data_IF_642610608987
#
_entry.id   IF_642610608987
#
_cell.length_a   1.000
_cell.length_b   1.000
_cell.length_c   1.000
_cell.angle_alpha   90.00
_cell.angle_beta   90.00
_cell.angle_gamma   90.00
#
_symmetry.space_group_name_H-M   'P 1'
#
loop_
_entity.id
_entity.type
_entity.pdbx_description
1 polymer ?
#
# COMPACT_ATOMS: atom_id res chain seq x y z
N UNK A 1 -19.78 -0.91 -28.00
CA UNK A 1 -18.62 0.25 -28.33
C UNK A 1 -17.65 -0.22 -27.63
N UNK A 2 -16.50 0.07 -28.51
CA UNK A 2 -15.27 -0.29 -28.08
C UNK A 2 -14.91 1.39 -27.99
N UNK A 3 -15.25 2.29 -27.00
CA UNK A 3 -14.88 3.48 -26.15
C UNK A 3 -13.78 3.70 -25.81
N UNK A 4 -12.81 4.47 -26.19
CA UNK A 4 -11.51 4.58 -25.29
C UNK A 4 -10.20 4.06 -25.60
N UNK A 5 -9.56 3.94 -26.41
CA UNK A 5 -8.08 3.48 -25.84
C UNK A 5 -7.44 4.30 -25.08
N UNK A 6 -6.20 3.39 -24.70
CA UNK A 6 -4.85 4.45 -24.56
C UNK A 6 -4.85 5.67 -25.14
N UNK A 7 -4.53 7.28 -24.84
CA UNK A 7 -4.42 8.03 -25.40
C UNK A 7 -2.91 8.74 -25.31
N UNK A 8 -2.21 8.60 -24.17
CA UNK A 8 -1.35 9.15 -24.20
C UNK A 8 -0.79 8.00 -22.08
N UNK A 9 -0.34 7.22 -23.16
CA UNK A 9 0.48 5.93 -21.76
C UNK A 9 1.47 6.78 -21.51
N UNK A 10 1.73 7.16 -20.00
CA UNK A 10 2.89 7.55 -18.90
C UNK A 10 2.88 6.07 -17.95
N UNK A 11 4.29 5.51 -18.14
CA UNK A 11 4.35 4.43 -17.66
C UNK A 11 5.86 4.74 -16.32
N UNK A 12 5.99 4.21 -15.11
CA UNK A 12 6.80 3.76 -14.03
C UNK A 12 7.07 2.72 -13.87
N UNK A 13 8.34 2.19 -13.70
CA UNK A 13 8.90 0.99 -13.35
C UNK A 13 9.86 1.34 -12.23
N UNK A 14 9.16 0.39 -10.96
CA UNK A 14 10.61 0.44 -9.87
C UNK A 14 10.74 -1.02 -9.65
N UNK A 15 11.74 -1.29 -9.19
CA UNK A 15 12.36 -2.02 -8.65
C UNK A 15 12.81 -2.06 -7.30
N UNK A 16 12.84 -3.43 -6.15
CA UNK A 16 13.58 -2.62 -4.93
C UNK A 16 13.45 -3.77 -4.22
N UNK A 17 13.80 -3.51 -3.00
CA UNK A 17 13.74 -4.78 -1.46
C UNK A 17 12.95 -4.02 -0.49
N UNK A 18 12.40 -4.95 0.00
CA UNK A 18 11.57 -4.56 1.11
C UNK A 18 12.48 -5.37 2.20
N UNK A 19 12.84 -5.40 3.28
CA UNK A 19 13.71 -6.07 4.52
C UNK A 19 12.12 -6.01 5.91
N UNK A 20 11.14 -6.63 5.29
CA UNK A 20 10.31 -7.54 5.99
C UNK A 20 9.95 -8.71 5.03
N UNK A 21 9.02 -9.70 5.93
CA UNK A 21 8.57 -11.12 5.11
C UNK A 21 7.20 -10.79 4.27
N UNK A 22 7.14 -11.93 2.82
CA UNK A 22 6.54 -11.36 2.36
C UNK A 22 4.92 -11.46 2.82
N UNK A 23 4.49 -12.55 4.00
CA UNK A 23 3.49 -12.50 4.48
C UNK A 23 2.99 -11.21 5.01
N UNK A 24 3.89 -10.09 5.27
CA UNK A 24 3.82 -8.54 5.99
C UNK A 24 2.92 -7.99 4.94
N UNK A 25 4.00 -8.14 4.03
CA UNK A 25 3.99 -7.36 2.70
C UNK A 25 2.26 -7.47 2.05
N UNK A 26 1.94 -8.59 1.80
CA UNK A 26 0.64 -9.28 1.32
C UNK A 26 -0.34 -9.01 2.25
N UNK A 27 -0.06 -9.02 4.15
CA UNK A 27 -0.95 -8.36 4.93
C UNK A 27 -1.24 -7.31 4.71
N UNK A 28 0.06 -6.24 4.58
CA UNK A 28 -0.27 -4.81 4.26
C UNK A 28 -1.11 -4.10 3.17
N UNK A 29 -1.07 -4.82 1.94
CA UNK A 29 -1.42 -4.94 0.66
C UNK A 29 -3.02 -5.22 0.40
N UNK A 30 -3.56 -5.98 1.40
CA UNK A 30 -4.89 -7.23 0.64
C UNK A 30 -5.62 -5.61 1.81
N UNK A 31 -6.56 -5.45 0.90
CA UNK A 31 -7.76 -4.27 1.19
C UNK A 31 -9.59 -5.13 0.58
N UNK A 32 -10.09 -5.87 1.46
CA UNK A 32 -11.06 -6.09 1.07
C UNK A 32 -12.26 -5.08 1.39
N UNK A 33 -12.27 -4.16 2.46
CA UNK A 33 -13.12 -3.27 3.19
C UNK A 33 -13.42 -1.82 2.40
N UNK A 34 -14.06 -0.82 2.71
CA UNK A 34 -14.06 0.21 2.27
C UNK A 34 -13.14 0.86 3.52
N UNK A 35 -12.98 0.54 4.78
CA UNK A 35 -12.12 1.00 5.54
C UNK A 35 -10.63 0.69 5.39
N UNK A 36 -10.23 -0.47 5.38
CA UNK A 36 -8.86 -0.83 4.78
C UNK A 36 -8.12 -0.05 3.81
N UNK A 37 -9.15 0.32 3.19
CA UNK A 37 -8.81 1.23 1.22
C UNK A 37 -8.38 2.83 2.37
N UNK A 38 -9.42 2.89 2.92
CA UNK A 38 -9.05 4.58 4.17
C UNK A 38 -7.73 4.52 4.61
N UNK A 39 -7.49 3.27 5.44
CA UNK A 39 -6.71 3.13 6.21
C UNK A 39 -5.01 3.45 5.15
N UNK A 40 -5.29 2.68 4.29
CA UNK A 40 -4.20 2.66 3.27
C UNK A 40 -3.85 3.98 2.68
N UNK A 41 -4.94 4.98 1.96
CA UNK A 41 -4.73 6.23 1.29
C UNK A 41 -4.45 7.22 2.81
N UNK A 42 -4.88 7.08 3.89
CA UNK A 42 -3.84 8.12 5.29
C UNK A 42 -2.49 7.56 5.20
N UNK A 43 -2.43 6.23 5.12
CA UNK A 43 -0.71 5.75 5.14
C UNK A 43 -0.37 6.48 3.91
N UNK A 44 -0.96 6.37 2.43
CA UNK A 44 0.15 7.14 1.55
C UNK A 44 0.31 8.64 1.16
N UNK A 45 -0.49 8.88 2.71
CA UNK A 45 -1.07 10.72 2.50
C UNK A 45 -1.80 11.13 1.42
N UNK A 46 -2.50 10.12 1.16
CA UNK A 46 -3.36 10.46 -0.27
C UNK A 46 -4.74 10.85 0.16
N UNK A 47 -5.44 11.92 0.23
CA UNK A 47 -6.70 12.07 0.26
C UNK A 47 -7.67 11.65 -0.43
N UNK A 48 -8.24 10.40 0.05
CA UNK A 48 -9.34 10.00 -0.50
C UNK A 48 -10.11 10.54 -0.33
N UNK A 49 -11.45 11.12 -0.99
CA UNK A 49 -12.79 11.22 -0.58
C UNK A 49 -13.60 9.85 0.59
N UNK A 50 -14.42 10.23 1.20
CA UNK A 50 -15.26 9.28 2.02
C UNK A 50 -15.58 8.19 1.50
N UNK A 51 -16.22 8.68 -0.25
CA UNK A 51 -16.93 7.46 -1.02
C UNK A 51 -16.49 6.70 -1.76
N UNK A 52 -15.31 5.58 -0.56
CA UNK A 52 -14.29 4.43 -1.33
C UNK A 52 -15.88 3.23 -1.26
N UNK A 53 -16.02 2.69 -2.46
CA UNK A 53 -16.82 1.98 -2.55
C UNK A 53 -16.17 0.80 -3.08
N UNK A 54 -16.84 -0.64 -2.41
CA UNK A 54 -16.03 -2.04 -2.95
C UNK A 54 -16.60 -3.37 -3.04
N UNK A 55 -16.72 -3.66 -4.24
CA UNK A 55 -17.55 -4.71 -4.92
C UNK A 55 -16.44 -5.82 -4.71
N UNK A 56 -16.77 -6.75 -3.80
CA UNK A 56 -16.04 -8.04 -3.59
C UNK A 56 -16.29 -9.28 -4.46
N UNK A 57 -15.79 -9.72 -4.98
CA UNK A 57 -15.73 -10.79 -6.25
C UNK A 57 -15.54 -12.63 -5.29
N UNK A 58 -14.13 -12.24 -5.05
CA UNK A 58 -13.80 -12.96 -4.24
C UNK A 58 -13.09 -12.30 -2.84
N UNK A 59 -13.51 -12.64 -1.59
CA UNK A 59 -13.46 -12.18 -0.33
C UNK A 59 -12.07 -13.32 0.13
N UNK A 60 -11.45 -13.02 1.25
CA UNK A 60 -9.99 -13.82 1.68
C UNK A 60 -10.75 -14.54 2.07
N UNK A 61 -10.38 -15.90 2.73
CA UNK A 61 -10.50 -17.02 3.52
C UNK A 61 -9.51 -17.08 4.63
N UNK A 62 -9.84 -18.22 5.76
CA UNK A 62 -8.91 -18.67 6.56
C UNK A 62 -7.50 -19.39 5.94
N UNK A 63 -8.08 -20.17 4.93
CA UNK A 63 -7.17 -21.26 4.00
C UNK A 63 -6.54 -20.29 2.81
N UNK A 64 -7.10 -19.10 2.18
CA UNK A 64 -6.27 -18.28 1.72
C UNK A 64 -6.08 -16.83 1.84
N UNK A 65 -5.35 -15.85 3.49
CA UNK A 65 -5.76 -14.92 3.45
C UNK A 65 -5.54 -13.80 2.74
N UNK A 66 -4.62 -14.08 2.08
CA UNK A 66 -4.26 -13.00 0.86
C UNK A 66 -5.14 -12.82 -0.58
N UNK A 67 -6.16 -14.13 -0.57
CA UNK A 67 -6.53 -13.97 -2.03
C UNK A 67 -7.74 -12.55 -1.72
N UNK A 68 -7.65 -11.77 -2.37
CA UNK A 68 -8.75 -10.63 -2.65
C UNK A 68 -9.08 -10.40 -4.15
N UNK A 69 -10.12 -10.22 -4.98
CA UNK A 69 -10.52 -9.76 -5.79
C UNK A 69 -11.92 -9.32 -6.07
N UNK A 70 -11.75 -8.21 -6.14
CA UNK A 70 -12.99 -6.88 -6.36
C UNK A 70 -13.31 -5.80 -7.14
N UNK A 71 -14.26 -4.70 -7.64
CA UNK A 71 -14.34 -4.01 -8.01
C UNK A 71 -14.37 -2.66 -7.01
N UNK A 72 -13.28 -1.37 -7.24
CA UNK A 72 -13.15 -0.56 -6.23
C UNK A 72 -12.91 0.59 -6.86
N UNK A 73 -14.11 1.65 -6.60
CA UNK A 73 -14.23 2.88 -6.85
C UNK A 73 -13.86 3.91 -5.29
N UNK A 74 -12.63 4.89 -6.00
CA UNK A 74 -12.40 5.71 -5.32
C UNK A 74 -12.31 7.36 -6.09
N UNK A 75 -12.14 8.71 -5.24
CA UNK A 75 -11.62 9.70 -5.69
C UNK A 75 -10.69 10.12 -4.84
N UNK A 76 -9.68 10.50 -6.05
CA UNK A 76 -8.70 11.27 -5.15
C UNK A 76 -8.85 12.94 -5.58
N UNK A 77 -7.83 13.64 -4.23
CA UNK A 77 -8.05 15.41 -4.89
C UNK A 77 -6.53 15.37 -4.71
N UNK A 78 -5.84 15.29 -6.27
CA UNK A 78 -4.34 16.24 -6.84
C UNK A 78 -4.38 17.67 -6.22
N UNK A 79 -4.23 18.41 -5.37
CA UNK A 79 -3.97 19.80 -5.49
C UNK A 79 -5.25 20.35 -5.29
N UNK A 80 -5.36 21.80 -5.41
CA UNK A 80 -6.47 22.71 -5.01
C UNK A 80 -7.16 23.20 -5.94
N UNK A 81 -6.69 22.96 -7.30
CA UNK A 81 -6.66 23.61 -8.94
C UNK A 81 -7.47 23.00 -10.09
N UNK A 82 -7.20 21.31 -9.56
CA UNK A 82 -7.38 19.92 -10.32
C UNK A 82 -8.84 19.51 -9.85
N UNK A 83 -9.46 19.42 -10.88
CA UNK A 83 -10.64 18.85 -10.91
C UNK A 83 -10.52 16.98 -10.19
N UNK A 84 -11.19 16.58 -9.23
CA UNK A 84 -10.82 15.09 -8.61
C UNK A 84 -10.30 14.19 -9.39
N UNK A 85 -9.48 13.06 -9.40
CA UNK A 85 -9.35 12.48 -10.05
C UNK A 85 -9.91 10.82 -9.87
N UNK A 86 -10.89 10.67 -10.80
CA UNK A 86 -11.66 9.17 -10.21
C UNK A 86 -11.41 7.88 -10.79
N UNK A 87 -11.14 6.66 -9.89
CA UNK A 87 -10.81 5.64 -10.20
C UNK A 87 -11.42 4.49 -9.94
N UNK A 88 -12.02 3.44 -11.06
CA UNK A 88 -13.01 2.70 -11.04
C UNK A 88 -12.21 1.27 -11.76
N UNK A 89 -11.41 0.44 -10.92
CA UNK A 89 -10.73 -0.72 -11.00
C UNK A 89 -11.01 -1.68 -10.68
N UNK A 90 -10.38 -2.67 -11.34
CA UNK A 90 -10.93 -4.18 -11.00
C UNK A 90 -9.08 -4.60 -10.06
N UNK A 91 -9.32 -4.92 -9.25
CA UNK A 91 -8.38 -5.23 -8.23
C UNK A 91 -7.73 -6.71 -7.76
N UNK A 92 -6.90 -7.37 -8.33
CA UNK A 92 -6.84 -8.84 -7.49
C UNK A 92 -5.17 -8.74 -6.56
N UNK A 93 -5.14 -9.85 -5.37
CA UNK A 93 -4.52 -10.13 -5.10
C UNK A 93 -4.37 -11.15 -4.55
N UNK A 94 -2.87 -11.91 -3.91
CA UNK A 94 -2.90 -13.23 -3.71
C UNK A 94 -1.35 -13.14 -3.32
N UNK A 95 -1.19 -15.01 -3.60
CA UNK A 95 0.37 -15.47 -3.57
C UNK A 95 0.02 -16.76 -4.80
N UNK A 96 1.39 -17.04 -4.62
CA UNK A 96 1.34 -18.43 -5.77
C UNK A 96 2.79 -18.88 -5.94
N UNK A 97 3.19 -20.01 -5.98
CA UNK A 97 4.63 -20.97 -5.65
C UNK A 97 4.88 -21.32 -7.21
N UNK A 98 5.44 -20.80 -7.84
CA UNK A 98 6.25 -21.50 -9.22
C UNK A 98 6.57 -22.80 -9.10
N UNK A 99 6.80 -23.04 -10.47
CA UNK A 99 7.05 -24.57 -10.84
C UNK A 99 8.45 -25.22 -9.98
N UNK A 100 9.23 -23.39 -9.82
CA UNK A 100 10.46 -23.84 -9.35
C UNK A 100 10.17 -23.60 -8.03
N UNK A 101 9.82 -23.73 -7.57
CA UNK A 101 9.05 -23.49 -5.95
C UNK A 101 9.40 -21.98 -5.06
N UNK A 102 9.64 -21.26 -6.25
CA UNK A 102 9.77 -19.67 -5.91
C UNK A 102 8.27 -19.21 -5.01
N UNK A 103 7.94 -18.85 -3.67
CA UNK A 103 7.31 -18.36 -3.69
C UNK A 103 7.13 -16.69 -3.94
N UNK A 104 5.94 -16.26 -4.54
CA UNK A 104 5.36 -15.02 -4.90
C UNK A 104 4.30 -14.71 -4.53
N UNK A 105 4.37 -12.86 -4.21
CA UNK A 105 3.29 -12.59 -3.66
C UNK A 105 2.48 -11.53 -4.98
N UNK A 106 1.52 -11.25 -5.17
CA UNK A 106 0.71 -10.42 -6.60
C UNK A 106 -0.31 -9.31 -5.78
N UNK A 107 -0.26 -8.36 -6.83
CA UNK A 107 -1.01 -7.44 -6.71
C UNK A 107 -1.49 -6.45 -8.26
N UNK A 108 -2.63 -7.21 -8.73
CA UNK A 108 -2.96 -5.89 -9.99
C UNK A 108 -4.00 -5.45 -9.82
N UNK A 109 -4.09 -4.32 -10.18
CA UNK A 109 -5.09 -3.77 -10.88
C UNK A 109 -5.10 -2.87 -11.74
N UNK A 110 -6.68 -2.61 -12.23
CA UNK A 110 -6.99 -2.26 -13.98
C UNK A 110 -8.27 -1.29 -13.85
N UNK A 111 -8.29 -0.60 -14.58
CA UNK A 111 -9.05 0.62 -14.58
C UNK A 111 -10.43 -0.16 -15.78
N UNK A 112 -11.54 -0.52 -15.58
CA UNK A 112 -12.85 -1.46 -15.84
C UNK A 112 -14.08 -0.29 -15.90
N UNK A 113 -14.95 -0.78 -16.85
CA UNK A 113 -16.00 0.31 -17.24
C UNK A 113 -17.14 -0.56 -16.91
N UNK A 114 -17.75 -0.13 -16.06
CA UNK A 114 -18.72 -1.00 -14.98
C UNK A 114 -20.42 -0.35 -15.51
N UNK A 115 -21.45 -0.31 -15.30
CA UNK A 115 -22.66 0.12 -15.42
C UNK A 115 -23.17 1.20 -14.20
N UNK A 116 -22.77 0.02 -13.28
CA UNK A 116 -22.97 0.50 -12.05
C UNK A 116 -22.16 1.68 -11.31
N UNK A 117 -21.28 2.30 -12.02
CA UNK A 117 -20.49 3.37 -11.50
C UNK A 117 -20.41 4.19 -12.84
N UNK A 118 -21.16 5.28 -13.29
CA UNK A 118 -20.65 5.69 -14.54
C UNK A 118 -20.26 7.07 -14.13
N UNK A 119 -19.55 7.46 -15.63
CA UNK A 119 -18.71 9.17 -15.49
C UNK A 119 -19.71 9.94 -14.73
N UNK A 120 -19.49 10.44 -13.52
CA UNK A 120 -19.61 11.68 -13.50
C UNK A 120 -19.39 13.09 -13.54
N UNK A 121 -20.03 14.03 -13.68
CA UNK A 121 -19.26 15.14 -14.30
C UNK A 121 -18.55 16.13 -13.15
N UNK A 122 -18.56 15.72 -11.99
CA UNK A 122 -17.88 15.87 -10.88
C UNK A 122 -16.47 16.16 -10.59
N UNK A 123 -15.84 14.35 -11.45
CA UNK A 123 -14.55 14.16 -11.42
C UNK A 123 -14.17 13.78 -12.31
N UNK A 124 -12.88 13.86 -13.08
CA UNK A 124 -12.31 13.19 -14.33
C UNK A 124 -12.29 11.47 -14.12
N UNK A 125 -12.32 11.20 -14.86
CA UNK A 125 -12.32 9.46 -14.91
C UNK A 125 -11.07 9.64 -15.18
N UNK A 126 -10.01 8.50 -14.65
CA UNK A 126 -8.79 8.47 -14.58
C UNK A 126 -8.82 7.04 -15.02
N UNK A 127 -7.60 6.35 -16.14
CA UNK A 127 -7.27 4.97 -16.11
C UNK A 127 -6.11 5.09 -15.84
N UNK A 128 -5.87 3.58 -15.38
CA UNK A 128 -4.43 3.18 -15.18
C UNK A 128 -4.67 1.51 -15.04
N UNK A 129 -3.48 1.31 -15.05
CA UNK A 129 -2.98 -0.60 -14.62
C UNK A 129 -1.76 -0.11 -13.89
N UNK A 130 -1.92 -1.27 -12.88
CA UNK A 130 -1.02 -1.31 -11.99
C UNK A 130 -0.80 -2.43 -11.72
N UNK A 131 0.31 -3.10 -11.59
CA UNK A 131 1.29 -4.38 -10.94
C UNK A 131 2.62 -4.59 -10.63
N UNK A 132 2.49 -5.41 -9.58
CA UNK A 132 2.84 -5.67 -8.27
C UNK A 132 3.67 -6.98 -8.31
N UNK A 133 4.77 -7.49 -8.71
CA UNK A 133 5.04 -8.58 -8.25
C UNK A 133 6.30 -8.46 -7.09
N UNK A 134 5.92 -9.53 -5.71
CA UNK A 134 6.64 -9.78 -4.25
C UNK A 134 7.54 -10.95 -4.52
N UNK A 135 8.20 -11.22 -5.01
CA UNK A 135 9.33 -12.53 -4.49
C UNK A 135 9.96 -12.41 -3.24
N UNK A 136 9.84 -13.78 -2.47
CA UNK A 136 10.34 -13.75 -1.30
C UNK A 136 12.01 -14.57 -1.83
N UNK A 137 12.88 -13.54 -1.36
CA UNK A 137 14.42 -13.64 -1.30
C UNK A 137 15.23 -14.74 -0.03
N UNK A 138 15.70 -15.58 -0.31
CA UNK A 138 16.24 -16.52 0.15
C UNK A 138 17.07 -16.03 1.88
N UNK A 139 16.96 -14.86 2.09
CA UNK A 139 17.57 -13.95 3.36
C UNK A 139 16.07 -13.58 4.52
N UNK A 140 15.05 -14.10 3.44
CA UNK A 140 13.33 -13.87 4.35
C UNK A 140 12.99 -12.42 3.86
N UNK A 141 13.84 -11.56 3.06
CA UNK A 141 13.31 -10.31 2.05
C UNK A 141 12.54 -10.08 1.32
N UNK A 142 11.78 -9.37 0.71
CA UNK A 142 11.08 -9.49 -0.45
C UNK A 142 11.99 -8.57 -1.52
N UNK A 143 12.30 -9.21 -2.74
CA UNK A 143 12.42 -8.17 -3.93
C UNK A 143 11.09 -8.04 -4.41
N UNK A 144 10.61 -6.78 -5.00
CA UNK A 144 9.69 -6.19 -5.61
C UNK A 144 9.68 -5.65 -6.78
N UNK A 145 9.16 -5.85 -7.77
CA UNK A 145 8.77 -5.24 -8.89
C UNK A 145 7.49 -4.49 -9.09
N UNK A 146 7.57 -3.30 -9.54
CA UNK A 146 6.22 -2.55 -9.42
C UNK A 146 6.43 -1.52 -10.67
N UNK A 147 5.26 -2.17 -11.43
CA UNK A 147 4.87 -1.28 -12.85
C UNK A 147 3.27 -0.26 -12.52
N UNK A 148 3.77 0.75 -12.83
CA UNK A 148 2.28 1.57 -13.07
C UNK A 148 2.08 2.33 -14.29
N UNK A 149 0.86 2.31 -14.75
CA UNK A 149 0.69 2.91 -16.23
C UNK A 149 -0.69 3.76 -16.25
N UNK A 150 -0.28 4.96 -16.43
CA UNK A 150 -1.48 5.63 -16.64
C UNK A 150 -2.02 7.01 -17.80
N UNK A 151 -2.90 6.50 -18.04
CA UNK A 151 -3.36 7.66 -19.25
C UNK A 151 -3.16 9.33 -18.95
N UNK A 152 -2.40 10.28 -19.67
CA UNK A 152 -2.43 11.37 -19.31
C UNK A 152 -3.15 11.94 -20.00
N UNK A 153 -3.31 13.47 -19.82
CA UNK A 153 -3.87 14.04 -20.47
C UNK A 153 -2.84 14.96 -21.56
N UNK A 154 -3.24 15.62 -22.80
CA UNK A 154 -1.79 15.20 -24.22
C UNK A 154 -1.36 16.91 -24.02
N UNK A 155 -2.16 17.80 -22.58
CA UNK A 155 -1.12 18.73 -22.03
C UNK A 155 -0.53 19.23 -20.99
N UNK A 156 -0.30 17.90 -20.28
CA UNK A 156 0.29 17.64 -18.60
C UNK A 156 1.96 17.33 -19.83
N UNK A 157 3.10 17.76 -19.59
CA UNK A 157 3.98 17.16 -19.64
C UNK A 157 4.14 15.78 -18.65
N UNK A 158 4.93 14.66 -19.61
CA UNK A 158 5.22 13.44 -19.05
C UNK A 158 5.95 13.88 -18.09
N UNK A 159 7.03 14.56 -17.90
CA UNK A 159 8.07 14.52 -16.62
C UNK A 159 7.43 14.99 -15.53
N UNK A 160 6.28 15.85 -15.32
CA UNK A 160 5.09 16.03 -14.27
C UNK A 160 4.79 14.64 -14.07
N UNK A 161 4.18 14.32 -14.62
CA UNK A 161 3.20 12.67 -14.89
C UNK A 161 4.53 11.27 -13.66
N UNK A 162 4.87 11.34 -14.44
CA UNK A 162 6.43 10.35 -14.31
C UNK A 162 6.82 10.94 -12.65
N UNK A 163 7.24 12.47 -12.58
CA UNK A 163 7.57 12.43 -10.72
C UNK A 163 6.09 12.21 -9.75
N UNK A 164 4.85 12.23 -10.69
CA UNK A 164 3.76 12.01 -9.45
C UNK A 164 3.77 10.88 -9.77
N UNK A 165 3.58 9.65 -10.47
CA UNK A 165 3.79 8.14 -9.98
C UNK A 165 4.98 7.88 -9.61
N UNK A 166 6.21 8.52 -9.34
CA UNK A 166 7.58 8.08 -8.75
C UNK A 166 6.96 8.57 -7.14
N UNK A 167 6.21 9.51 -6.61
CA UNK A 167 5.83 9.70 -5.57
C UNK A 167 5.11 8.60 -4.74
N UNK A 168 4.20 8.13 -6.41
CA UNK A 168 3.02 7.22 -6.05
C UNK A 168 3.58 5.59 -5.43
N UNK A 169 4.59 5.54 -6.20
CA UNK A 169 5.78 4.50 -5.48
C UNK A 169 6.63 4.60 -4.54
N UNK A 170 7.07 5.77 -4.12
CA UNK A 170 7.22 6.19 -2.90
C UNK A 170 6.51 5.70 -1.75
N UNK A 171 5.58 6.06 -1.75
CA UNK A 171 4.43 5.49 -1.00
C UNK A 171 3.66 4.97 -0.50
N UNK A 172 4.12 3.97 -1.42
CA UNK A 172 3.90 2.58 -1.79
C UNK A 172 4.84 1.68 -0.68
N UNK A 173 6.05 1.93 -0.78
CA UNK A 173 7.52 1.59 -0.15
C UNK A 173 6.85 1.80 1.55
N UNK A 174 6.77 3.32 1.91
CA UNK A 174 6.66 3.66 3.34
C UNK A 174 5.49 2.72 3.69
N UNK A 175 3.91 2.55 2.75
CA UNK A 175 2.51 2.47 3.47
C UNK A 175 2.26 0.84 3.53
N UNK A 176 3.08 0.31 2.83
CA UNK A 176 2.94 -1.66 3.15
C UNK A 176 3.18 -2.09 4.44
N UNK A 177 4.02 -1.67 4.73
CA UNK A 177 4.78 -1.94 6.29
C UNK A 177 4.40 -1.66 7.36
N UNK A 178 3.50 -0.54 7.09
CA UNK A 178 3.09 0.51 8.03
C UNK A 178 1.34 0.07 8.16
N UNK A 179 0.90 -0.49 6.83
CA UNK A 179 -0.78 -0.95 6.79
C UNK A 179 -0.28 -2.79 7.88
N UNK A 180 0.43 -3.29 7.70
CA UNK A 180 0.61 -4.64 8.00
C UNK A 180 1.05 -4.02 9.79
N UNK A 181 1.50 -3.29 10.03
CA UNK A 181 1.47 -3.23 11.29
C UNK A 181 0.35 -2.60 12.27
N UNK A 182 -0.12 -1.74 11.45
CA UNK A 182 -1.41 -1.22 11.87
C UNK A 182 -2.91 -2.16 11.99
N UNK A 183 -3.04 -2.84 11.14
CA UNK A 183 -3.50 -4.09 11.18
C UNK A 183 -3.44 -5.25 12.14
N UNK A 184 -2.12 -5.59 12.26
CA UNK A 184 -1.65 -5.92 13.61
C UNK A 184 -2.14 -5.39 15.04
N UNK A 185 -1.64 -4.48 15.11
CA UNK A 185 -2.00 -3.33 16.44
C UNK A 185 -3.57 -3.26 16.41
N UNK A 186 -4.12 -3.45 15.51
CA UNK A 186 -5.83 -3.22 15.59
C UNK A 186 -6.16 -4.67 16.63
N UNK A 187 -5.54 -5.57 15.39
CA UNK A 187 -6.08 -7.37 15.82
C UNK A 187 -5.33 -7.37 17.59
N UNK A 188 -4.64 -6.90 18.15
CA UNK A 188 -4.16 -7.11 19.27
C UNK A 188 -4.77 -6.06 19.97
N UNK A 189 -5.47 -5.07 19.75
CA UNK A 189 -6.39 -4.35 20.92
C UNK A 189 -7.88 -4.75 20.71
N UNK A 190 -8.34 -5.31 19.47
CA UNK A 190 -9.58 -6.23 19.49
C UNK A 190 -9.71 -7.76 20.77
N UNK A 191 -8.44 -8.45 20.51
CA UNK A 191 -8.73 -9.75 20.99
C UNK A 191 -7.59 -9.72 22.43
N UNK A 192 -7.12 -8.56 23.04
CA UNK A 192 -6.78 -7.91 24.64
C UNK A 192 -6.65 -9.11 25.53
N UNK A 193 -7.80 -10.23 25.74
CA UNK A 193 -7.51 -11.19 26.18
C UNK A 193 -7.38 -12.94 25.96
N UNK A 194 -7.05 -12.87 24.75
CA UNK A 194 -6.03 -13.97 24.16
C UNK A 194 -4.72 -13.49 24.23
N UNK A 195 -4.03 -12.49 24.07
CA UNK A 195 -2.83 -11.76 23.89
C UNK A 195 -2.40 -11.94 25.49
N UNK A 196 -3.03 -11.65 26.33
CA UNK A 196 -2.80 -11.68 27.86
C UNK A 196 -2.08 -13.37 28.30
N UNK A 197 -3.13 -14.17 27.18
CA UNK A 197 -2.66 -15.87 27.34
C UNK A 197 -1.24 -16.17 27.24
N UNK A 198 -0.78 -15.52 25.93
CA UNK A 198 0.72 -15.82 25.48
C UNK A 198 1.37 -15.11 26.22
N UNK A 199 1.07 -13.76 26.54
CA UNK A 199 2.30 -13.21 27.68
C UNK A 199 2.23 -14.04 29.09
N UNK A 200 1.03 -14.85 29.48
CA UNK A 200 1.23 -15.51 30.89
C UNK A 200 2.11 -16.84 30.43
N UNK A 201 2.15 -17.04 29.40
CA UNK A 201 3.05 -18.27 28.89
C UNK A 201 4.49 -18.25 29.16
N UNK A 202 4.94 -16.57 28.73
CA UNK A 202 5.70 -15.83 28.85
C UNK A 202 6.40 -15.53 30.08
N UNK A 203 5.68 -15.73 31.15
CA UNK A 203 5.80 -15.92 32.51
C UNK A 203 6.41 -17.04 32.88
N UNK A 204 5.94 -17.88 32.57
CA UNK A 204 6.26 -19.24 33.42
C UNK A 204 7.87 -19.88 33.67
N UNK A 205 8.86 -18.99 32.67
CA UNK A 205 10.23 -19.43 32.99
C UNK A 205 10.75 -17.98 32.26
N UNK A 206 11.89 -18.25 33.17
CA UNK A 206 12.86 -17.22 33.29
C UNK A 206 12.68 -15.84 33.92
N UNK A 207 12.64 -15.49 35.24
CA UNK A 207 12.52 -14.23 35.89
C UNK A 207 13.60 -13.35 35.43
N UNK A 208 12.62 -12.20 35.12
CA UNK A 208 13.78 -11.26 34.71
C UNK A 208 12.37 -9.61 35.98
N UNK A 209 13.33 -9.21 36.60
CA UNK A 209 12.91 -8.29 37.36
C UNK A 209 12.67 -6.88 36.47
N UNK A 210 11.50 -6.63 36.35
CA UNK A 210 11.35 -5.24 35.67
C UNK A 210 11.10 -4.41 36.74
N UNK A 211 12.10 -2.91 37.28
CA UNK A 211 11.58 -2.07 37.55
C UNK A 211 11.21 -1.12 36.76
N UNK A 212 9.92 -0.46 37.43
CA UNK A 212 8.98 0.51 36.72
C UNK A 212 9.64 1.72 36.20
N UNK A 213 9.28 1.85 34.93
CA UNK A 213 9.40 3.33 34.00
C UNK A 213 8.20 3.36 33.91
N UNK A 214 8.27 4.73 34.25
CA UNK A 214 6.24 5.30 34.12
C UNK A 214 6.12 5.71 32.44
N UNK A 215 5.01 6.27 32.57
CA UNK A 215 3.92 6.17 31.33
C UNK A 215 4.35 7.71 31.37
N UNK A 216 5.40 8.48 30.65
CA UNK A 216 5.26 9.38 30.24
C UNK A 216 6.77 9.24 29.10
N UNK A 217 6.55 9.73 27.74
CA UNK A 217 7.26 10.16 27.03
C UNK A 217 6.80 9.63 25.79
N UNK A 218 5.41 10.31 25.26
CA UNK A 218 4.82 10.50 24.05
C UNK A 218 4.50 11.13 23.17
N UNK A 219 6.32 12.43 22.85
CA UNK A 219 6.14 13.59 22.45
C UNK A 219 7.26 13.80 21.32
N UNK A 220 8.44 13.50 22.01
CA UNK A 220 9.73 13.63 21.59
C UNK A 220 10.03 13.06 20.13
N UNK A 221 9.30 12.47 19.13
CA UNK A 221 9.87 11.86 18.20
C UNK A 221 9.47 12.24 16.44
N UNK A 222 9.12 13.92 16.78
CA UNK A 222 8.98 14.30 15.79
C UNK A 222 10.00 15.52 15.52
N UNK A 223 10.98 15.53 15.53
CA UNK A 223 12.80 16.17 14.87
C UNK A 223 13.57 15.10 14.40
N UNK A 224 13.50 14.73 13.96
CA UNK A 224 14.50 13.90 12.91
C UNK A 224 14.30 14.30 11.35
N UNK A 225 14.17 15.35 10.93
CA UNK A 225 14.50 15.92 9.89
C UNK A 225 15.72 17.16 10.04
N UNK A 226 16.82 17.05 9.68
CA UNK A 226 17.77 18.41 9.44
C UNK A 226 19.06 18.00 10.78
N UNK A 227 19.64 16.61 10.43
CA UNK A 227 20.80 16.47 11.07
C UNK A 227 21.97 15.64 9.88
N UNK A 228 21.67 15.73 8.73
CA UNK A 228 22.41 14.56 7.67
C UNK A 228 23.00 15.90 6.43
N UNK A 229 23.10 16.96 6.67
CA UNK A 229 23.93 18.03 5.65
C UNK A 229 24.94 19.07 6.14
N UNK A 230 26.13 17.91 7.13
CA UNK A 230 26.98 18.74 7.28
C UNK A 230 28.09 17.95 7.88
N UNK A 231 28.16 16.53 7.18
CA UNK A 231 29.93 15.88 7.52
C UNK A 231 30.39 14.93 6.12
N UNK A 232 30.82 16.02 4.90
CA UNK A 232 31.52 15.50 3.93
C UNK A 232 32.67 16.80 3.07
N UNK A 233 33.00 17.68 3.77
CA UNK A 233 34.67 18.77 3.60
C UNK A 233 35.05 19.13 4.79
N UNK A 234 35.92 18.60 5.11
CA UNK A 234 37.33 19.29 5.45
C UNK A 234 37.94 17.66 5.83
N UNK A 235 39.35 17.66 5.49
CA UNK A 235 40.38 17.38 6.17
C UNK A 235 40.72 15.55 5.91
N UNK A 236 41.77 14.76 5.25
CA UNK A 236 43.21 15.05 4.58
C UNK A 236 43.73 13.97 4.29
N UNK A 237 43.58 13.63 3.32
CA UNK A 237 45.03 13.55 2.58
C UNK A 237 45.15 13.81 0.96
#
# INVERSE_FOLDING_TARGET
MREGGWQHPVAVVAVGRMCCSLHDVLYGLVASDPAEFKLRSVLMDCKVEDDVEVETITAPSEAKPFEFMGVTRYVVHRGCFHRPHEYVLVAATGEVFTSCGEHLGYQICQSVSISQWPVTSTATRKRMIRAQVLRELPDGSVGVYYKIIVDSKPFVPDSVVQISLWHDVQNFWKMVPRCADAKKLCYCVEHKDKSRRYCKFARSNVGWNFSSVSVHNLLDTLMFKDALLLDATTRAN
#
